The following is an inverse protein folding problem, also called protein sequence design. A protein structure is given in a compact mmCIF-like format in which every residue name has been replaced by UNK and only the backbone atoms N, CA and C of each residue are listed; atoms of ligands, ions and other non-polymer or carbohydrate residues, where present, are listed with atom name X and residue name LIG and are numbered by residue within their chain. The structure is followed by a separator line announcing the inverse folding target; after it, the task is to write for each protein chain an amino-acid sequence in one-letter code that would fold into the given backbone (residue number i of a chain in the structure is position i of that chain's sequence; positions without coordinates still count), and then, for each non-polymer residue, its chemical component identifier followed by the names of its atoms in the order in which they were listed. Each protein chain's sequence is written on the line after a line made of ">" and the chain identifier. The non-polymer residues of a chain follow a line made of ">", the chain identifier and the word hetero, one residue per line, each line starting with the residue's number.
data_IF_433682941854
#
_entry.id   IF_433682941854
#
_cell.length_a   1.000
_cell.length_b   1.000
_cell.length_c   1.000
_cell.angle_alpha   90.00
_cell.angle_beta   90.00
_cell.angle_gamma   90.00
#
_symmetry.space_group_name_H-M   'P 1'
#
loop_
_entity.id
_entity.type
_entity.pdbx_description
1 polymer ?
#
# COMPACT_ATOMS: atom_id res chain seq x y z
N UNK A 1 38.30 -32.96 1.23
CA UNK A 1 38.00 -31.86 0.21
C UNK A 1 36.72 -32.08 -0.66
N UNK A 2 35.53 -31.61 -0.34
CA UNK A 2 34.26 -31.91 -0.82
C UNK A 2 34.45 -31.15 -2.93
N UNK A 3 34.90 -31.94 -3.28
CA UNK A 3 34.55 -31.45 -5.22
C UNK A 3 32.79 -31.56 -5.23
N UNK A 4 33.07 -30.35 -5.59
CA UNK A 4 32.01 -29.99 -6.48
C UNK A 4 31.27 -30.75 -7.64
N UNK A 5 30.43 -31.40 -7.45
CA UNK A 5 30.15 -32.34 -8.39
C UNK A 5 28.99 -31.54 -10.23
N UNK A 6 29.76 -31.22 -10.90
CA UNK A 6 28.68 -30.07 -12.24
C UNK A 6 27.73 -30.75 -11.86
N UNK A 7 26.82 -29.75 -11.92
CA UNK A 7 25.44 -29.92 -12.59
C UNK A 7 24.95 -29.93 -13.72
N UNK A 8 25.34 -31.34 -14.62
CA UNK A 8 25.17 -31.13 -16.14
C UNK A 8 23.44 -31.09 -16.07
N UNK A 9 23.03 -29.84 -17.05
CA UNK A 9 21.21 -30.29 -17.15
C UNK A 9 21.45 -31.10 -18.32
N UNK A 10 20.26 -31.70 -18.04
CA UNK A 10 19.55 -33.10 -18.93
C UNK A 10 20.05 -34.17 -18.49
N UNK A 11 20.86 -34.65 -17.46
CA UNK A 11 20.79 -35.87 -16.63
C UNK A 11 19.73 -36.40 -16.11
N UNK A 12 19.87 -37.45 -16.02
CA UNK A 12 18.99 -38.55 -14.85
C UNK A 12 19.23 -38.19 -13.64
N UNK A 13 18.38 -37.92 -12.52
CA UNK A 13 18.60 -37.75 -11.06
C UNK A 13 18.92 -39.04 -10.31
N UNK A 14 20.55 -39.69 -10.31
CA UNK A 14 21.14 -40.30 -10.00
C UNK A 14 20.80 -40.55 -8.18
N UNK A 15 20.41 -41.28 -7.39
CA UNK A 15 20.96 -41.44 -6.03
C UNK A 15 22.17 -41.54 -5.93
N UNK A 16 22.48 -41.46 -4.38
CA UNK A 16 24.43 -41.47 -3.58
C UNK A 16 24.73 -42.84 -3.72
N UNK A 17 23.88 -44.04 -3.64
CA UNK A 17 24.18 -45.19 -3.54
C UNK A 17 24.34 -45.49 -4.96
N UNK A 18 23.51 -44.90 -6.09
CA UNK A 18 23.43 -45.66 -7.38
C UNK A 18 24.98 -44.89 -7.97
N UNK A 19 25.51 -43.72 -7.31
CA UNK A 19 26.83 -43.26 -7.85
C UNK A 19 28.24 -44.19 -7.31
N UNK A 20 27.93 -44.59 -5.96
CA UNK A 20 28.85 -45.58 -5.71
C UNK A 20 28.96 -46.83 -6.39
N UNK A 21 27.77 -47.08 -6.59
CA UNK A 21 27.66 -48.52 -7.50
C UNK A 21 28.50 -48.88 -9.41
N UNK A 22 27.71 -47.06 -9.46
CA UNK A 22 28.32 -46.81 -10.76
C UNK A 22 29.54 -46.29 -10.92
N UNK A 23 30.41 -46.04 -9.71
CA UNK A 23 31.62 -45.91 -9.75
C UNK A 23 32.66 -47.12 -9.29
N UNK A 24 31.73 -48.11 -9.06
CA UNK A 24 32.59 -49.07 -9.20
C UNK A 24 32.38 -50.46 -9.89
N UNK A 25 31.46 -50.03 -10.95
CA UNK A 25 31.43 -50.69 -12.39
C UNK A 25 32.22 -49.93 -13.47
N UNK A 26 32.83 -49.04 -12.97
CA UNK A 26 33.71 -48.17 -14.16
C UNK A 26 32.89 -47.22 -14.90
N UNK A 27 31.83 -47.16 -14.39
CA UNK A 27 30.77 -46.03 -15.97
C UNK A 27 30.61 -45.01 -15.27
N UNK A 28 31.02 -44.07 -16.49
CA UNK A 28 30.74 -42.54 -15.77
C UNK A 28 30.10 -41.77 -16.20
N UNK A 29 28.65 -42.27 -17.31
CA UNK A 29 27.47 -42.01 -17.52
C UNK A 29 26.23 -42.12 -16.89
N UNK A 30 25.39 -41.22 -16.41
CA UNK A 30 24.30 -41.54 -16.12
C UNK A 30 23.47 -43.00 -16.72
N UNK A 31 23.46 -42.44 -17.89
CA UNK A 31 22.66 -42.97 -19.22
C UNK A 31 23.40 -44.11 -19.37
N UNK A 32 24.41 -44.59 -19.52
CA UNK A 32 25.19 -46.06 -19.54
C UNK A 32 24.54 -46.66 -18.30
N UNK A 33 24.70 -46.86 -16.88
CA UNK A 33 24.03 -46.80 -15.58
C UNK A 33 23.15 -47.41 -16.01
N UNK A 34 21.98 -46.60 -16.53
CA UNK A 34 20.22 -46.83 -16.70
C UNK A 34 20.36 -48.16 -17.99
N UNK A 35 20.95 -47.98 -18.87
CA UNK A 35 20.98 -48.98 -20.12
C UNK A 35 21.40 -50.21 -19.32
N UNK A 36 22.29 -50.54 -18.54
CA UNK A 36 23.01 -51.84 -18.13
C UNK A 36 22.12 -52.16 -17.21
N UNK A 37 21.95 -51.43 -16.30
CA UNK A 37 20.45 -51.95 -15.10
C UNK A 37 19.21 -52.83 -16.01
N UNK A 38 18.80 -52.25 -16.69
CA UNK A 38 17.54 -52.00 -18.16
C UNK A 38 18.15 -53.24 -18.79
N UNK A 39 19.25 -53.54 -18.94
CA UNK A 39 19.40 -54.86 -19.56
C UNK A 39 19.36 -56.20 -18.74
N UNK A 40 20.27 -55.33 -17.49
CA UNK A 40 20.07 -56.72 -16.54
C UNK A 40 18.48 -57.58 -16.06
N UNK A 41 17.36 -56.17 -16.22
CA UNK A 41 16.29 -56.60 -15.79
C UNK A 41 15.77 -57.46 -17.14
N UNK A 42 15.87 -56.96 -18.35
CA UNK A 42 15.80 -58.01 -19.37
C UNK A 42 16.08 -59.12 -19.47
N UNK A 43 17.22 -59.25 -19.09
CA UNK A 43 18.08 -60.43 -19.26
C UNK A 43 17.39 -61.34 -17.88
N UNK A 44 17.40 -60.89 -17.08
CA UNK A 44 16.20 -61.29 -16.00
C UNK A 44 14.77 -62.13 -16.48
N UNK A 45 13.97 -61.02 -16.76
CA UNK A 45 12.64 -61.34 -17.66
C UNK A 45 12.79 -62.29 -18.70
N UNK A 46 14.25 -62.24 -19.44
CA UNK A 46 14.37 -63.50 -20.75
C UNK A 46 13.99 -64.95 -20.33
N UNK A 47 15.18 -65.06 -19.00
CA UNK A 47 15.36 -66.04 -18.03
C UNK A 47 14.08 -66.71 -17.42
N UNK A 48 12.95 -65.71 -17.09
CA UNK A 48 11.54 -65.89 -16.80
C UNK A 48 10.44 -66.76 -17.99
N UNK A 49 11.13 -65.89 -18.99
CA UNK A 49 10.03 -66.38 -20.38
C UNK A 49 10.78 -67.56 -20.98
N UNK A 50 11.70 -68.14 -20.98
CA UNK A 50 12.62 -69.60 -21.19
C UNK A 50 11.75 -70.15 -20.45
N UNK A 51 10.65 -70.96 -21.16
CA UNK A 51 10.04 -72.37 -20.39
C UNK A 51 11.06 -72.93 -21.14
N UNK A 52 11.35 -74.50 -21.32
CA UNK A 52 11.49 -75.11 -22.41
C UNK A 52 10.27 -75.41 -23.77
N UNK A 53 10.91 -75.26 -24.28
CA UNK A 53 10.01 -75.49 -25.78
C UNK A 53 9.54 -77.18 -26.02
N UNK A 54 9.44 -77.70 -25.17
CA UNK A 54 8.36 -79.09 -25.39
C UNK A 54 7.21 -78.72 -25.29
N UNK A 55 6.73 -79.08 -25.43
CA UNK A 55 4.60 -79.48 -24.65
C UNK A 55 4.68 -80.54 -24.46
N UNK A 56 4.65 -80.65 -23.28
CA UNK A 56 4.65 -81.75 -22.39
C UNK A 56 3.82 -80.68 -21.15
N UNK A 57 2.61 -80.43 -21.26
CA UNK A 57 1.86 -80.28 -19.81
C UNK A 57 2.20 -81.42 -19.02
N UNK A 58 2.58 -81.23 -17.82
CA UNK A 58 2.73 -82.26 -17.22
C UNK A 58 0.85 -82.35 -16.50
N UNK A 59 0.21 -83.09 -17.24
CA UNK A 59 -1.25 -83.41 -16.95
C UNK A 59 -0.86 -84.35 -15.59
N UNK A 60 -1.13 -84.06 -14.50
CA UNK A 60 -1.62 -84.56 -13.31
C UNK A 60 -2.74 -85.44 -13.86
N UNK A 61 -2.49 -86.90 -12.78
CA UNK A 61 -3.61 -88.22 -13.37
C UNK A 61 -4.58 -87.39 -13.66
N UNK A 62 -5.27 -87.57 -14.35
CA UNK A 62 -6.75 -87.76 -14.79
C UNK A 62 -7.34 -88.64 -13.96
N UNK A 63 -7.91 -88.70 -12.67
CA UNK A 63 -8.60 -89.75 -12.21
C UNK A 63 -10.39 -89.71 -13.04
N UNK A 64 -10.72 -90.80 -13.81
CA UNK A 64 -11.15 -90.90 -14.83
C UNK A 64 -12.58 -91.71 -14.03
N UNK A 65 -12.77 -91.39 -12.95
CA UNK A 65 -14.13 -91.76 -12.17
C UNK A 65 -15.12 -90.74 -11.36
N UNK A 66 -14.98 -89.48 -12.06
CA UNK A 66 -16.14 -88.43 -11.86
C UNK A 66 -17.07 -88.21 -12.94
N UNK A 67 -17.40 -89.38 -13.96
CA UNK A 67 -18.66 -88.96 -14.61
C UNK A 67 -20.01 -89.19 -13.42
N UNK A 68 -19.91 -89.05 -12.32
CA UNK A 68 -20.88 -88.63 -11.53
C UNK A 68 -20.61 -87.50 -10.65
N UNK A 69 -20.17 -86.04 -10.92
CA UNK A 69 -20.63 -85.43 -9.91
C UNK A 69 -22.01 -84.90 -9.86
N UNK A 70 -22.63 -84.76 -8.20
CA UNK A 70 -23.70 -84.39 -8.25
C UNK A 70 -23.83 -82.94 -8.86
N UNK A 71 -25.34 -82.83 -8.81
CA UNK A 71 -25.46 -81.60 -9.91
C UNK A 71 -25.38 -80.29 -9.05
N UNK A 72 -25.63 -80.69 -8.29
CA UNK A 72 -25.68 -79.37 -6.48
C UNK A 72 -24.35 -79.13 -6.47
N UNK A 73 -23.18 -80.22 -6.39
CA UNK A 73 -21.62 -79.50 -6.14
C UNK A 73 -21.35 -79.03 -7.09
N UNK A 74 -21.71 -78.82 -8.56
CA UNK A 74 -20.99 -78.16 -9.75
C UNK A 74 -21.30 -76.69 -9.36
N UNK A 75 -23.37 -76.85 -9.06
CA UNK A 75 -23.45 -75.50 -8.96
C UNK A 75 -22.80 -74.73 -8.13
N UNK A 76 -22.48 -75.70 -6.53
CA UNK A 76 -21.91 -74.97 -5.35
C UNK A 76 -20.80 -74.26 -5.87
N UNK A 77 -19.75 -75.22 -6.69
CA UNK A 77 -18.73 -74.16 -6.98
C UNK A 77 -18.79 -73.54 -8.10
N UNK A 78 -19.86 -73.32 -9.00
CA UNK A 78 -19.82 -72.36 -9.48
C UNK A 78 -20.94 -70.98 -9.12
N UNK A 79 -21.14 -71.17 -8.09
CA UNK A 79 -21.89 -70.08 -6.64
C UNK A 79 -20.41 -69.68 -6.40
N UNK A 80 -19.42 -70.33 -5.90
CA UNK A 80 -18.49 -70.00 -5.20
C UNK A 80 -17.07 -69.11 -6.17
N UNK A 81 -17.56 -69.68 -7.99
CA UNK A 81 -16.21 -69.18 -8.39
C UNK A 81 -17.12 -67.41 -8.86
N UNK A 82 -18.35 -67.47 -9.19
CA UNK A 82 -19.13 -65.66 -8.90
C UNK A 82 -19.11 -65.02 -7.87
N UNK A 83 -19.04 -65.92 -7.20
CA UNK A 83 -18.65 -64.85 -5.68
C UNK A 83 -17.26 -64.46 -5.43
N UNK A 84 -16.35 -65.28 -5.94
CA UNK A 84 -15.05 -64.77 -6.31
C UNK A 84 -14.83 -63.85 -7.34
N UNK A 85 -15.43 -63.95 -7.92
CA UNK A 85 -15.21 -62.99 -9.34
C UNK A 85 -16.04 -61.71 -8.69
N UNK A 86 -17.06 -61.69 -8.34
CA UNK A 86 -17.90 -60.52 -7.77
C UNK A 86 -17.04 -59.97 -6.91
N UNK A 87 -16.18 -60.52 -5.84
CA UNK A 87 -15.42 -59.65 -4.74
C UNK A 87 -14.23 -59.55 -5.79
N UNK A 88 -14.17 -59.62 -6.78
CA UNK A 88 -13.07 -59.39 -7.45
C UNK A 88 -13.46 -58.02 -8.02
N UNK A 89 -14.36 -58.07 -8.78
CA UNK A 89 -14.89 -56.56 -9.31
C UNK A 89 -15.31 -55.50 -8.69
N UNK A 90 -16.06 -56.49 -7.52
CA UNK A 90 -16.12 -54.86 -6.16
C UNK A 90 -14.45 -54.26 -5.61
N UNK A 91 -13.76 -55.27 -5.63
CA UNK A 91 -11.99 -54.18 -5.11
C UNK A 91 -11.73 -53.44 -6.47
N UNK A 92 -12.30 -54.30 -8.08
CA UNK A 92 -11.52 -53.18 -8.77
C UNK A 92 -12.44 -51.98 -8.78
N UNK A 93 -13.99 -51.81 -8.84
CA UNK A 93 -14.38 -50.73 -8.60
C UNK A 93 -14.17 -49.69 -7.68
N UNK A 94 -13.62 -50.48 -6.25
CA UNK A 94 -13.28 -49.56 -5.00
C UNK A 94 -12.28 -48.83 -5.28
N UNK A 95 -10.98 -49.59 -6.31
CA UNK A 95 -9.67 -49.42 -6.48
C UNK A 95 -10.18 -48.27 -7.39
N UNK A 96 -10.73 -48.59 -8.49
CA UNK A 96 -10.98 -47.09 -9.73
C UNK A 96 -11.60 -45.70 -8.91
N UNK A 97 -12.87 -46.16 -7.65
CA UNK A 97 -13.44 -44.99 -7.17
C UNK A 97 -12.20 -44.12 -5.96
N UNK A 98 -11.46 -44.75 -5.38
CA UNK A 98 -9.93 -44.44 -4.57
C UNK A 98 -9.27 -43.24 -5.88
N UNK A 99 -8.87 -44.35 -6.75
CA UNK A 99 -7.90 -43.59 -7.81
C UNK A 99 -8.77 -42.54 -8.57
N UNK A 100 -9.96 -42.46 -8.66
CA UNK A 100 -10.86 -41.03 -9.36
C UNK A 100 -10.82 -39.99 -8.33
N UNK A 101 -11.04 -40.35 -6.95
CA UNK A 101 -11.09 -39.60 -5.46
C UNK A 101 -9.45 -38.94 -5.31
N UNK A 102 -8.80 -39.26 -6.01
CA UNK A 102 -7.29 -39.07 -5.19
C UNK A 102 -6.62 -38.46 -6.85
N UNK A 103 -7.27 -38.42 -8.21
CA UNK A 103 -7.28 -37.44 -9.09
C UNK A 103 -8.16 -36.37 -9.18
N UNK A 104 -9.39 -36.20 -8.60
CA UNK A 104 -10.32 -35.29 -8.39
C UNK A 104 -9.78 -34.34 -7.27
N UNK A 105 -9.05 -35.07 -6.10
CA UNK A 105 -8.97 -34.01 -5.27
C UNK A 105 -7.66 -33.46 -5.75
N UNK A 106 -6.77 -33.89 -6.91
CA UNK A 106 -5.53 -33.67 -7.25
C UNK A 106 -5.55 -32.55 -7.81
N UNK A 107 -6.80 -32.37 -8.93
CA UNK A 107 -7.54 -31.45 -9.44
C UNK A 107 -8.04 -30.27 -9.20
N UNK A 108 -8.77 -30.35 -7.59
CA UNK A 108 -9.44 -29.42 -7.17
C UNK A 108 -7.77 -28.32 -6.31
N UNK A 109 -7.12 -29.28 -5.59
CA UNK A 109 -5.99 -28.83 -5.35
C UNK A 109 -4.95 -27.35 -6.46
N UNK A 110 -5.24 -28.11 -7.63
CA UNK A 110 -4.10 -27.99 -8.84
C UNK A 110 -5.18 -26.40 -9.18
N UNK A 111 -6.76 -26.44 -9.44
CA UNK A 111 -7.42 -25.42 -9.80
C UNK A 111 -7.21 -24.36 -8.26
N UNK A 112 -7.60 -24.62 -7.22
CA UNK A 112 -7.54 -24.05 -6.08
C UNK A 112 -6.17 -22.72 -6.53
N UNK A 113 -5.13 -23.75 -5.99
CA UNK A 113 -3.75 -23.20 -6.61
C UNK A 113 -3.80 -21.94 -7.83
N UNK A 114 -4.39 -22.64 -8.79
CA UNK A 114 -4.39 -21.44 -9.99
C UNK A 114 -5.25 -20.77 -9.78
N UNK A 115 -6.28 -20.56 -8.96
CA UNK A 115 -7.49 -19.59 -8.96
C UNK A 115 -6.90 -18.47 -7.92
N UNK A 116 -6.43 -18.93 -6.91
CA UNK A 116 -5.71 -18.31 -6.36
C UNK A 116 -4.36 -17.07 -6.55
N UNK A 117 -3.47 -18.45 -7.29
CA UNK A 117 -2.59 -17.53 -8.28
C UNK A 117 -2.92 -16.34 -9.07
N UNK A 118 -3.76 -16.29 -9.60
CA UNK A 118 -4.50 -15.54 -10.90
C UNK A 118 -5.18 -14.20 -10.41
N UNK A 119 -5.96 -14.50 -9.07
CA UNK A 119 -6.45 -13.79 -7.88
C UNK A 119 -5.46 -12.87 -7.42
N UNK A 120 -4.48 -13.35 -6.28
CA UNK A 120 -2.86 -12.52 -5.84
C UNK A 120 -2.49 -11.52 -7.18
N UNK A 121 -1.94 -12.28 -8.73
CA UNK A 121 -1.42 -11.13 -9.69
C UNK A 121 -2.43 -10.35 -10.19
N UNK A 122 -3.69 -10.42 -10.40
CA UNK A 122 -4.60 -9.58 -10.13
C UNK A 122 -4.81 -8.37 -9.39
N UNK A 123 -5.06 -8.49 -7.81
CA UNK A 123 -4.62 -7.59 -7.12
C UNK A 123 -3.72 -6.81 -6.95
N UNK A 124 -2.60 -7.63 -7.00
CA UNK A 124 -0.94 -7.24 -6.94
C UNK A 124 -1.09 -6.18 -8.21
N UNK A 125 -1.50 -6.40 -9.46
CA UNK A 125 -0.88 -5.24 -10.66
C UNK A 125 -2.59 -4.19 -10.62
N UNK A 126 -3.11 -4.47 -9.80
CA UNK A 126 -4.03 -3.08 -9.41
C UNK A 126 -3.87 -2.77 -8.29
N UNK A 127 -2.60 -2.85 -7.29
CA UNK A 127 -2.47 -2.01 -6.05
C UNK A 127 -0.78 -1.49 -6.95
N UNK A 128 -0.52 -2.30 -7.63
CA UNK A 128 0.98 -1.44 -8.37
C UNK A 128 0.31 -0.30 -9.51
N UNK A 129 -0.61 -0.62 -10.20
CA UNK A 129 -1.06 0.52 -11.01
C UNK A 129 -1.30 1.96 -9.58
N UNK A 130 -2.21 1.67 -8.82
CA UNK A 130 -2.93 2.49 -7.79
C UNK A 130 -1.78 3.19 -6.99
N UNK A 131 -0.41 2.01 -6.97
CA UNK A 131 0.30 3.13 -5.98
C UNK A 131 1.28 3.99 -6.82
N UNK A 132 1.43 3.50 -8.46
CA UNK A 132 1.86 4.81 -9.32
C UNK A 132 1.40 5.73 -10.12
N UNK A 133 -0.03 5.34 -9.42
CA UNK A 133 -0.94 7.13 -9.87
C UNK A 133 -0.99 7.81 -8.33
N UNK A 134 -0.90 7.46 -6.99
CA UNK A 134 -0.59 7.91 -6.15
C UNK A 134 0.98 8.92 -6.07
N UNK A 135 1.76 7.89 -6.27
CA UNK A 135 3.35 8.18 -6.23
C UNK A 135 3.26 9.83 -7.16
N UNK A 136 2.40 9.28 -8.55
CA UNK A 136 2.47 10.35 -9.35
C UNK A 136 1.71 11.85 -8.82
N UNK A 137 0.82 11.36 -8.01
CA UNK A 137 -0.09 12.71 -7.18
C UNK A 137 0.86 13.25 -6.31
N UNK A 138 1.71 12.69 -5.55
CA UNK A 138 2.48 12.91 -4.73
C UNK A 138 3.52 13.86 -5.39
N UNK A 139 4.01 13.76 -6.43
CA UNK A 139 5.20 14.60 -6.84
C UNK A 139 4.57 15.78 -7.41
N UNK A 140 3.09 15.57 -7.86
CA UNK A 140 2.82 16.83 -8.27
C UNK A 140 2.10 17.72 -6.77
N UNK A 141 1.69 16.90 -5.70
CA UNK A 141 1.32 17.92 -4.60
C UNK A 141 2.95 18.43 -3.94
N UNK A 142 3.78 17.82 -4.25
CA UNK A 142 5.23 17.89 -3.69
C UNK A 142 6.05 19.40 -4.73
N UNK A 143 5.94 19.58 -5.97
CA UNK A 143 5.78 20.40 -6.94
C UNK A 143 5.26 21.47 -6.55
N UNK A 144 3.84 21.45 -6.43
CA UNK A 144 2.88 22.45 -5.62
C UNK A 144 3.46 23.47 -4.86
N UNK A 145 3.84 22.41 -3.28
CA UNK A 145 4.20 22.82 -2.41
C UNK A 145 5.37 23.53 -2.68
N UNK A 146 6.58 23.39 -3.25
CA UNK A 146 7.84 23.99 -3.25
C UNK A 146 7.50 25.30 -4.08
N UNK A 147 6.56 25.50 -5.37
CA UNK A 147 6.51 26.41 -5.83
C UNK A 147 5.83 27.47 -5.04
N UNK A 148 4.31 27.20 -4.16
CA UNK A 148 3.82 27.94 -3.24
C UNK A 148 4.71 28.00 -2.32
N UNK A 149 5.88 27.68 -1.49
CA UNK A 149 7.14 27.75 -0.91
C UNK A 149 7.88 28.97 -1.53
N UNK A 150 8.20 29.11 -2.60
CA UNK A 150 9.02 29.78 -3.64
C UNK A 150 8.08 31.03 -3.39
N UNK A 151 6.75 31.14 -3.86
CA UNK A 151 5.85 32.37 -3.92
C UNK A 151 5.59 33.34 -2.59
N UNK A 152 5.95 32.24 -1.35
CA UNK A 152 5.67 32.98 -0.31
C UNK A 152 6.99 33.42 0.35
N UNK A 153 8.30 32.98 -0.20
CA UNK A 153 9.08 33.47 0.34
C UNK A 153 9.54 34.70 -0.21
N UNK A 154 9.09 34.91 -1.69
CA UNK A 154 9.30 36.45 -2.53
C UNK A 154 8.51 37.53 -1.88
N UNK A 155 7.36 36.44 -1.55
CA UNK A 155 6.23 37.95 -0.76
C UNK A 155 6.41 38.07 0.48
N UNK A 156 6.97 37.68 0.94
CA UNK A 156 8.16 37.86 2.46
C UNK A 156 8.94 38.94 2.16
N UNK A 157 10.16 38.59 0.98
CA UNK A 157 10.93 39.61 1.04
C UNK A 157 10.56 40.90 0.19
N UNK A 158 9.72 40.59 -0.54
CA UNK A 158 8.48 41.98 -0.62
C UNK A 158 8.29 43.10 0.43
N UNK A 159 7.39 42.18 1.43
CA UNK A 159 7.05 43.14 2.37
C UNK A 159 8.21 43.32 3.72
N UNK A 160 9.43 42.46 3.54
CA UNK A 160 10.38 43.10 4.28
C UNK A 160 11.14 44.38 3.90
N UNK A 161 11.16 44.23 1.98
CA UNK A 161 11.12 45.36 1.65
C UNK A 161 10.39 46.76 1.58
N UNK A 162 9.24 46.56 1.80
CA UNK A 162 8.41 47.35 1.94
C UNK A 162 8.26 48.12 3.28
N UNK A 163 8.53 46.96 4.47
CA UNK A 163 8.67 47.65 5.65
C UNK A 163 10.08 48.17 5.70
N UNK A 164 11.28 48.29 5.38
CA UNK A 164 12.57 48.92 5.41
C UNK A 164 11.85 50.23 4.59
N UNK A 165 11.25 49.91 3.63
CA UNK A 165 10.45 51.80 3.29
C UNK A 165 9.84 52.46 3.88
N UNK A 166 8.73 51.68 4.37
CA UNK A 166 7.82 52.33 5.51
C UNK A 166 8.70 53.47 6.55
N UNK A 167 9.81 51.86 7.37
CA UNK A 167 10.83 52.66 8.55
C UNK A 167 11.95 53.50 7.91
N UNK A 168 11.91 54.05 6.78
CA UNK A 168 12.58 55.03 6.76
C UNK A 168 11.51 56.68 5.66
N UNK A 169 10.54 56.36 6.04
CA UNK A 169 9.84 56.96 6.01
C UNK A 169 9.19 57.69 7.36
N UNK A 170 9.44 56.56 7.86
CA UNK A 170 8.78 57.56 9.33
C UNK A 170 9.79 57.61 10.05
N UNK A 171 11.63 56.93 9.95
CA UNK A 171 12.59 58.18 10.22
C UNK A 171 12.61 59.41 9.58
N UNK A 172 12.40 59.56 8.34
CA UNK A 172 12.08 60.84 7.58
C UNK A 172 11.26 61.51 8.28
N UNK A 173 9.97 61.12 8.67
CA UNK A 173 8.86 62.09 9.39
C UNK A 173 9.33 62.54 10.63
N UNK A 174 10.00 61.47 11.38
CA UNK A 174 10.98 62.24 12.89
C UNK A 174 11.86 63.15 12.49
N UNK A 175 12.69 62.97 12.06
CA UNK A 175 13.90 63.66 11.27
C UNK A 175 14.36 64.92 10.71
N UNK A 176 12.95 65.23 10.35
CA UNK A 176 12.38 66.20 9.36
C UNK A 176 12.39 67.60 9.71
N UNK A 177 11.20 67.27 10.63
CA UNK A 177 11.28 68.37 11.75
C UNK A 177 12.16 68.90 12.26
N UNK A 178 13.09 68.26 13.22
CA UNK A 178 14.15 68.55 13.86
C UNK A 178 15.20 69.24 13.19
N UNK A 179 15.47 68.64 11.22
CA UNK A 179 16.47 69.49 10.55
C UNK A 179 16.21 70.45 10.06
N UNK A 180 14.05 70.36 9.92
CA UNK A 180 13.87 71.89 9.48
C UNK A 180 13.84 72.90 10.52
N UNK A 181 13.77 72.38 11.73
CA UNK A 181 13.74 73.48 12.81
C UNK A 181 15.20 73.59 12.96
N UNK A 182 16.22 73.19 12.84
CA UNK A 182 17.51 73.57 12.95
C UNK A 182 18.22 74.61 11.82
N UNK A 183 17.56 73.86 10.74
CA UNK A 183 17.73 75.23 9.51
C UNK A 183 17.28 76.38 9.77
N UNK A 184 15.90 76.30 10.00
CA UNK A 184 14.59 77.45 10.04
C UNK A 184 15.62 78.13 11.28
N UNK A 185 16.44 78.00 12.64
CA UNK A 185 17.09 78.21 13.61
C UNK A 185 18.37 78.99 13.22
N UNK A 186 19.15 78.33 12.33
CA UNK A 186 20.48 79.41 11.30
C UNK A 186 19.88 80.21 10.06
N UNK A 187 19.13 80.01 9.24
CA UNK A 187 18.53 80.71 8.27
C UNK A 187 17.14 81.51 8.40
N UNK A 188 16.84 81.88 9.09
CA UNK A 188 15.41 82.74 9.45
C UNK A 188 14.59 83.15 8.59
N UNK A 189 15.41 84.06 7.71
CA UNK A 189 15.26 84.97 6.68
C UNK A 189 15.29 84.16 5.31
N UNK A 190 15.97 83.15 4.90
CA UNK A 190 15.57 82.44 3.88
C UNK A 190 14.31 81.33 3.68
N UNK A 191 14.19 80.88 4.76
CA UNK A 191 13.30 80.00 5.27
C UNK A 191 11.75 80.60 5.16
N UNK A 192 11.52 81.96 6.09
CA UNK A 192 10.08 82.46 5.58
C UNK A 192 9.53 82.26 4.33
N UNK A 193 10.37 82.55 3.34
CA UNK A 193 9.89 82.43 1.95
C UNK A 193 9.09 80.91 1.77
N UNK A 194 10.39 79.83 2.21
CA UNK A 194 10.00 78.59 1.69
C UNK A 194 8.78 77.67 2.79
N UNK A 195 8.37 78.30 3.90
CA UNK A 195 7.41 77.61 4.92
C UNK A 195 5.86 78.46 4.63
N UNK A 196 5.87 79.89 3.79
CA UNK A 196 4.95 79.96 3.03
C UNK A 196 4.57 79.32 1.88
N UNK A 197 5.02 78.42 1.23
CA UNK A 197 4.83 77.64 0.15
C UNK A 197 5.04 76.26 0.62
N UNK A 198 5.35 75.93 1.46
CA UNK A 198 5.02 74.37 1.78
C UNK A 198 3.83 74.11 2.97
N UNK A 199 3.53 75.15 3.41
CA UNK A 199 2.37 75.58 4.58
C UNK A 199 0.95 75.24 3.76
N UNK A 200 1.47 75.60 2.28
CA UNK A 200 0.40 74.93 1.72
C UNK A 200 -0.24 73.83 1.06
N UNK A 201 1.05 72.69 1.09
CA UNK A 201 0.50 71.38 0.94
C UNK A 201 0.62 70.48 2.14
N UNK A 202 0.98 70.66 3.46
CA UNK A 202 0.90 69.76 4.53
C UNK A 202 0.45 70.06 5.62
N UNK A 203 -0.47 71.20 6.17
CA UNK A 203 -0.97 70.91 7.60
C UNK A 203 -2.37 71.17 7.76
N UNK A 204 -3.24 70.56 6.87
CA UNK A 204 -4.56 70.69 6.95
C UNK A 204 -5.54 69.17 7.69
N UNK A 205 -4.44 68.85 8.78
CA UNK A 205 -5.61 68.29 9.65
C UNK A 205 -4.60 67.90 11.08
N UNK A 206 -4.75 68.63 11.95
CA UNK A 206 -4.55 68.28 13.29
C UNK A 206 -5.30 69.01 14.33
N UNK A 207 -7.06 69.31 14.72
CA UNK A 207 -7.17 69.90 16.28
C UNK A 207 -6.15 68.29 16.98
N UNK A 208 -5.64 68.80 17.85
CA UNK A 208 -5.36 68.31 19.40
C UNK A 208 -7.22 68.05 19.70
N UNK A 209 -6.99 66.99 20.09
CA UNK A 209 -7.56 65.90 21.11
C UNK A 209 -7.67 64.70 21.38
N UNK A 210 -6.90 64.13 22.42
CA UNK A 210 -7.25 63.16 22.93
C UNK A 210 -8.91 62.40 22.95
N UNK A 211 -9.35 61.64 22.63
CA UNK A 211 -10.74 61.07 23.23
C UNK A 211 -10.75 59.88 22.00
N UNK A 212 -11.20 58.78 22.14
CA UNK A 212 -11.74 57.25 21.87
C UNK A 212 -10.63 56.66 20.68
N UNK A 213 -9.98 55.61 21.37
CA UNK A 213 -9.50 54.28 20.62
C UNK A 213 -10.55 53.86 20.42
N UNK A 214 -11.87 53.94 20.76
CA UNK A 214 -13.21 52.74 20.03
C UNK A 214 -13.72 53.97 18.48
N UNK A 215 -13.32 54.85 18.19
CA UNK A 215 -13.88 55.03 17.39
C UNK A 215 -13.01 55.01 15.97
N UNK A 216 -11.13 54.78 16.12
CA UNK A 216 -10.82 54.66 15.27
C UNK A 216 -10.45 53.07 14.64
N UNK A 217 -11.15 52.13 15.43
CA UNK A 217 -11.17 51.01 15.47
C UNK A 217 -12.57 50.68 14.24
N UNK A 218 -13.72 51.40 14.62
CA UNK A 218 -14.87 51.61 13.75
C UNK A 218 -14.70 52.21 12.27
N UNK A 219 -13.65 53.48 12.32
CA UNK A 219 -13.55 53.97 11.44
C UNK A 219 -12.20 53.08 10.08
N UNK A 220 -11.45 52.05 10.59
CA UNK A 220 -10.91 51.26 10.12
C UNK A 220 -11.76 50.70 9.78
N UNK A 221 -12.63 49.59 10.34
CA UNK A 221 -13.96 48.64 10.01
C UNK A 221 -14.94 49.28 8.40
N UNK A 222 -14.71 50.35 8.79
CA UNK A 222 -15.55 51.72 7.60
C UNK A 222 -15.08 51.53 6.76
N UNK A 223 -13.72 52.05 6.54
CA UNK A 223 -12.68 52.21 5.97
C UNK A 223 -12.16 50.71 5.26
N UNK A 224 -12.16 49.58 5.85
CA UNK A 224 -11.93 48.38 5.13
C UNK A 224 -13.24 47.64 4.56
N UNK A 225 -15.01 48.50 5.17
CA UNK A 225 -15.94 48.14 4.24
C UNK A 225 -15.79 48.86 2.98
N UNK A 226 -15.50 49.83 2.72
CA UNK A 226 -15.59 51.05 2.08
C UNK A 226 -14.64 50.58 0.99
N UNK A 227 -13.34 49.98 0.90
CA UNK A 227 -11.96 49.51 0.14
C UNK A 227 -12.76 48.30 -0.43
N UNK A 228 -13.10 47.44 0.45
CA UNK A 228 -14.08 45.67 0.05
C UNK A 228 -15.16 46.30 -1.06
N UNK A 229 -16.13 47.28 -0.55
CA UNK A 229 -17.17 47.36 -1.69
C UNK A 229 -16.22 47.59 -3.08
N UNK A 230 -15.56 48.67 -2.64
CA UNK A 230 -15.03 49.53 -4.48
C UNK A 230 -14.16 48.57 -4.92
N UNK A 231 -13.46 47.40 -4.27
CA UNK A 231 -12.73 46.24 -4.92
C UNK A 231 -13.72 44.86 -5.36
N UNK A 232 -14.22 44.78 -4.94
CA UNK A 232 -15.74 43.89 -5.19
C UNK A 232 -16.90 44.10 -6.04
N UNK A 233 -17.08 43.40 -6.75
CA UNK A 233 -18.34 43.24 -7.53
C UNK A 233 -19.75 43.08 -6.63
N UNK A 234 -20.70 43.51 -6.55
CA UNK A 234 -21.76 43.48 -5.62
C UNK A 234 -22.19 42.01 -5.41
N UNK A 235 -22.05 40.84 -6.02
CA UNK A 235 -21.73 39.47 -5.79
C UNK A 235 -21.03 39.21 -5.45
N UNK A 236 -19.69 39.53 -5.22
CA UNK A 236 -18.71 39.01 -4.44
C UNK A 236 -18.70 39.20 -3.17
N UNK A 237 -19.09 40.64 -3.10
CA UNK A 237 -19.42 41.16 -1.63
C UNK A 237 -19.97 40.40 -1.03
N UNK A 238 -21.36 40.31 -1.34
CA UNK A 238 -22.19 39.50 -0.74
C UNK A 238 -21.80 37.73 -0.15
N UNK A 239 -20.80 37.27 -1.35
CA UNK A 239 -20.56 36.17 -1.37
C UNK A 239 -19.42 35.93 -0.16
N UNK A 240 -18.67 36.84 0.14
CA UNK A 240 -17.59 37.16 1.04
C UNK A 240 -18.20 37.35 2.38
N UNK A 241 -19.41 38.32 2.59
CA UNK A 241 -20.28 38.84 3.91
C UNK A 241 -20.86 37.14 4.26
N UNK A 242 -21.43 36.24 3.30
CA UNK A 242 -21.62 34.92 3.60
C UNK A 242 -20.53 33.93 4.44
N UNK A 243 -19.39 33.99 3.62
CA UNK A 243 -18.42 32.83 3.96
C UNK A 243 -18.23 33.75 5.59
N UNK A 244 -17.74 35.30 5.75
CA UNK A 244 -17.45 35.66 6.97
C UNK A 244 -18.39 35.12 7.70
N UNK A 245 -20.27 35.20 7.86
CA UNK A 245 -21.16 34.56 8.66
C UNK A 245 -20.80 33.10 9.09
N UNK A 246 -20.40 32.02 8.16
CA UNK A 246 -20.42 31.02 8.07
C UNK A 246 -18.63 30.82 9.34
N UNK A 247 -17.82 31.34 8.91
CA UNK A 247 -17.06 31.56 9.70
C UNK A 247 -16.76 31.61 10.84
N UNK A 248 -18.01 32.60 11.35
CA UNK A 248 -18.04 33.05 12.74
C UNK A 248 -19.16 32.08 13.25
N UNK A 249 -19.95 31.06 12.80
CA UNK A 249 -20.51 30.03 13.31
C UNK A 249 -19.68 28.92 13.42
N UNK A 250 -19.02 28.71 12.42
CA UNK A 250 -18.18 27.81 13.22
C UNK A 250 -17.25 27.90 14.00
N UNK A 251 -16.53 29.16 14.53
CA UNK A 251 -16.00 29.57 15.56
C UNK A 251 -16.70 29.23 16.91
N UNK A 252 -17.90 30.10 16.76
CA UNK A 252 -18.94 29.79 18.03
C UNK A 252 -18.93 27.63 18.04
N UNK A 253 -19.53 27.31 17.33
CA UNK A 253 -19.36 25.58 17.08
C UNK A 253 -18.24 24.87 18.02
N UNK A 254 -16.89 25.60 17.28
CA UNK A 254 -15.52 25.03 18.11
C UNK A 254 -15.03 25.84 19.35
N UNK A 255 -15.63 26.94 20.22
CA UNK A 255 -15.79 27.16 21.41
C UNK A 255 -16.82 26.57 22.20
N UNK A 256 -17.81 26.23 21.80
CA UNK A 256 -18.58 24.91 22.26
C UNK A 256 -17.63 23.70 22.40
N UNK A 257 -17.33 22.90 21.72
CA UNK A 257 -16.11 21.77 21.34
C UNK A 257 -15.16 22.24 22.40
N UNK A 258 -14.58 23.02 22.32
CA UNK A 258 -13.35 23.83 23.41
C UNK A 258 -14.04 23.11 24.61
N UNK A 259 -15.30 23.93 24.94
CA UNK A 259 -15.98 24.03 26.11
C UNK A 259 -16.03 22.37 26.89
N UNK A 260 -16.60 21.76 25.96
CA UNK A 260 -17.09 20.78 26.50
C UNK A 260 -15.44 19.78 26.07
N UNK A 261 -14.90 19.84 25.39
CA UNK A 261 -12.87 19.08 25.86
C UNK A 261 -12.85 19.46 27.40
N UNK A 262 -12.55 20.91 27.62
CA UNK A 262 -12.29 21.38 28.86
C UNK A 262 -13.04 20.98 30.24
N UNK A 263 -14.54 20.69 30.18
CA UNK A 263 -15.35 19.63 30.69
C UNK A 263 -14.93 18.35 31.20
N UNK A 264 -14.82 17.41 29.66
CA UNK A 264 -14.06 16.32 29.98
C UNK A 264 -12.61 16.30 30.36
N UNK A 265 -12.03 16.94 30.07
CA UNK A 265 -10.45 16.80 30.65
C UNK A 265 -10.49 17.44 32.03
N UNK A 266 -11.61 18.27 32.58
CA UNK A 266 -11.99 18.86 34.43
C UNK A 266 -12.14 17.21 34.95
N UNK A 267 -13.26 16.68 34.32
CA UNK A 267 -13.88 15.35 34.90
C UNK A 267 -12.81 13.79 35.08
N UNK A 268 -11.78 13.88 33.74
CA UNK A 268 -10.76 13.12 34.17
C UNK A 268 -9.93 13.70 35.26
N UNK A 269 -9.65 14.45 35.20
CA UNK A 269 -8.60 15.67 36.47
C UNK A 269 -9.18 15.22 37.58
N UNK A 270 -10.57 15.53 37.65
CA UNK A 270 -11.75 15.07 39.39
C UNK A 270 -11.76 13.36 39.83
N UNK A 271 -11.33 12.67 38.33
CA UNK A 271 -11.14 11.04 39.19
C UNK A 271 -9.85 10.52 38.89
N UNK A 272 -8.99 11.37 38.59
CA UNK A 272 -7.97 11.36 39.03
C UNK A 272 -7.13 11.42 40.01
N UNK A 273 -7.91 12.84 40.76
CA UNK A 273 -7.54 13.32 42.37
C UNK A 273 -8.51 12.29 43.09
N UNK A 274 -9.30 11.55 42.54
CA UNK A 274 -10.27 10.33 43.62
C UNK A 274 -9.54 9.42 43.67
N UNK A 275 -8.75 8.74 42.79
CA UNK A 275 -7.78 7.84 42.18
C UNK A 275 -6.51 7.86 43.24
N UNK A 276 -5.94 8.65 43.60
CA UNK A 276 -4.94 9.23 44.52
C UNK A 276 -5.07 9.72 45.53
N UNK A 277 -6.75 9.33 46.39
CA UNK A 277 -6.74 9.53 47.17
C UNK A 277 -7.09 7.89 47.81
N UNK A 278 -7.06 7.02 47.41
CA UNK A 278 -8.14 5.65 47.70
C UNK A 278 -6.84 4.34 47.93
N UNK A 279 -5.59 5.24 48.08
CA UNK A 279 -4.11 4.51 48.09
C UNK A 279 -3.71 4.87 49.51
#
# INVERSE_FOLDING_TARGET
>A
MMEASDRQTGSVRINKEMRVEMNALGISNATEYIRYKMEQGASKQKALKTLPEKDTVRQLPVLETLKNVDPQLKDQLTIQRLSLENRGLQKKLEEITRSNEDTLNGVHHKVHSMLQEELQKRDFEALKKLNTEQKKELEELQKRLDESKKETNTKQEEIEALVKKLGFVELGKALLPGAISGLAKQYPNQMKGIAGTLGRLGLNDAPENQMDDANEQEEHLLQIMNYLQEVFTEEQFEQAIQLMIQLGDQIKEDQGLIQKITYYLNQLKEKKVQSDKEV
#
